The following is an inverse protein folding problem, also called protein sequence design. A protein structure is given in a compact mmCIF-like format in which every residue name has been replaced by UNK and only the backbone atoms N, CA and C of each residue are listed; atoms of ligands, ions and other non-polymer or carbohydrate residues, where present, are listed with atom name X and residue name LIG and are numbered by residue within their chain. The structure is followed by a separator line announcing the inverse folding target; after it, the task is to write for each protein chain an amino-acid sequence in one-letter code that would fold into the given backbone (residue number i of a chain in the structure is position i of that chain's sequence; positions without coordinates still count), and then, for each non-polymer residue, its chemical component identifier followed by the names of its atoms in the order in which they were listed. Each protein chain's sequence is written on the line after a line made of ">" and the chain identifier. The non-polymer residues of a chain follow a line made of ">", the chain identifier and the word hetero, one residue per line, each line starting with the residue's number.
data_IF_352784583291
#
_entry.id   IF_352784583291
#
_cell.length_a   1.000
_cell.length_b   1.000
_cell.length_c   1.000
_cell.angle_alpha   90.00
_cell.angle_beta   90.00
_cell.angle_gamma   90.00
#
_symmetry.space_group_name_H-M   'P 1'
#
loop_
_entity.id
_entity.type
_entity.pdbx_description
1 polymer ?
#
# COMPACT_ATOMS: atom_id res chain seq x y z
N UNK A 1 15.32 10.74 -6.53
CA UNK A 1 16.34 10.80 -5.30
C UNK A 1 16.04 9.82 -4.52
N UNK A 2 17.55 8.71 -4.01
CA UNK A 2 17.47 7.77 -3.04
C UNK A 2 16.53 8.08 -1.76
N UNK A 3 15.94 7.18 -1.06
CA UNK A 3 15.41 7.39 0.21
C UNK A 3 16.72 5.84 1.07
N UNK A 4 16.90 6.34 2.20
CA UNK A 4 17.50 5.95 3.33
C UNK A 4 16.65 5.47 4.51
N UNK A 5 15.68 5.74 4.85
CA UNK A 5 15.10 4.91 5.72
C UNK A 5 13.45 4.69 5.58
N UNK A 6 12.62 3.78 5.67
CA UNK A 6 11.28 3.68 6.25
C UNK A 6 10.98 3.59 7.29
N UNK A 7 9.83 4.81 7.75
CA UNK A 7 9.20 4.75 8.88
C UNK A 7 8.03 5.35 8.69
N UNK A 8 7.01 4.96 9.78
CA UNK A 8 5.58 5.16 9.89
C UNK A 8 4.95 4.69 9.19
N UNK A 9 4.76 3.12 9.39
CA UNK A 9 4.20 2.20 8.48
C UNK A 9 2.18 2.55 9.07
N UNK A 10 1.51 2.56 8.40
CA UNK A 10 0.24 2.60 9.01
C UNK A 10 -1.00 1.60 7.88
N UNK A 11 -1.75 0.60 8.42
CA UNK A 11 -2.59 0.76 7.84
C UNK A 11 -4.30 1.51 8.29
N UNK A 12 -5.03 1.05 7.00
CA UNK A 12 -6.24 1.08 7.38
C UNK A 12 -7.78 0.20 6.54
N UNK A 13 -8.57 -0.28 7.34
CA UNK A 13 -9.43 -0.76 6.88
C UNK A 13 -9.70 -0.48 5.58
N UNK A 14 -10.41 -1.01 4.92
CA UNK A 14 -11.19 -0.93 3.07
C UNK A 14 -12.59 -1.42 3.83
N UNK A 15 -13.81 -0.73 3.66
CA UNK A 15 -15.04 -1.10 3.54
C UNK A 15 -15.79 -0.76 2.40
N UNK A 16 -16.21 -1.58 1.62
CA UNK A 16 -17.12 -1.35 0.24
C UNK A 16 -18.19 -1.54 0.36
N UNK A 17 -19.06 -0.85 -0.43
CA UNK A 17 -20.56 -0.57 -0.36
C UNK A 17 -21.20 -1.56 -1.51
N UNK A 18 -22.50 -1.92 -1.40
CA UNK A 18 -22.93 -2.74 -3.03
C UNK A 18 -23.07 -1.68 -3.87
N UNK A 19 -22.81 -0.35 -3.33
CA UNK A 19 -22.32 0.19 -5.10
C UNK A 19 -21.02 0.13 -5.31
N UNK A 20 -19.97 -0.69 -4.76
CA UNK A 20 -18.08 -0.45 -4.84
C UNK A 20 -17.52 0.73 -4.44
N UNK A 21 -18.37 1.30 -3.76
CA UNK A 21 -17.86 2.44 -3.17
C UNK A 21 -16.81 2.48 -2.31
N UNK A 22 -15.32 2.49 -1.84
CA UNK A 22 -14.85 2.21 -0.85
C UNK A 22 -14.48 3.59 -0.08
N UNK A 23 -14.60 3.23 1.38
CA UNK A 23 -14.27 4.35 2.56
C UNK A 23 -13.11 3.21 3.29
N UNK A 24 -12.58 4.41 3.65
CA UNK A 24 -11.45 3.89 4.60
C UNK A 24 -11.54 4.43 6.09
N UNK A 25 -11.59 3.37 6.70
CA UNK A 25 -11.59 3.55 8.38
C UNK A 25 -9.86 4.38 8.67
N UNK A 26 -10.03 5.03 9.73
CA UNK A 26 -9.10 5.86 10.44
C UNK A 26 -7.55 5.07 10.63
N UNK A 27 -6.33 5.35 9.94
CA UNK A 27 -5.51 5.08 10.00
C UNK A 27 -4.82 4.23 11.33
N UNK A 28 -4.24 3.11 11.19
CA UNK A 28 -3.86 2.14 12.72
C UNK A 28 -2.28 1.97 12.31
N UNK A 29 -1.38 2.65 13.37
CA UNK A 29 0.05 2.14 12.86
C UNK A 29 0.15 0.53 13.22
N UNK A 30 1.05 0.06 12.20
CA UNK A 30 0.84 -1.40 12.40
C UNK A 30 2.18 -1.82 13.07
N UNK A 31 3.28 -1.71 12.55
CA UNK A 31 4.66 -2.04 12.91
C UNK A 31 5.72 -0.98 12.76
N UNK A 32 7.14 -1.54 13.64
CA UNK A 32 8.14 -0.85 12.97
C UNK A 32 8.19 -1.50 11.52
N UNK A 33 8.41 -1.18 10.47
CA UNK A 33 8.64 -1.35 9.42
C UNK A 33 10.52 -1.42 9.62
N UNK A 34 10.78 -2.13 8.50
CA UNK A 34 12.37 -2.54 8.29
C UNK A 34 12.70 -2.63 6.63
N UNK A 35 11.85 -2.81 5.87
CA UNK A 35 11.89 -3.37 4.54
C UNK A 35 10.51 -2.66 4.06
N UNK A 36 10.30 -1.76 2.89
CA UNK A 36 9.08 -1.79 1.64
C UNK A 36 9.82 -2.27 0.25
N UNK A 37 9.55 -2.99 -0.13
CA UNK A 37 9.59 -2.96 -1.61
C UNK A 37 8.50 -3.04 -2.91
N UNK A 38 8.02 -2.07 -3.39
CA UNK A 38 7.00 -2.07 -4.51
C UNK A 38 7.12 -2.62 -5.70
N UNK A 39 6.93 -3.39 -6.55
CA UNK A 39 7.35 -4.16 -7.43
C UNK A 39 5.43 -3.17 -8.16
N UNK A 40 5.74 -3.18 -9.78
CA UNK A 40 4.52 -2.83 -10.28
C UNK A 40 4.62 -3.12 -11.81
N UNK A 41 3.07 -4.20 -12.01
CA UNK A 41 2.99 -4.66 -13.64
C UNK A 41 2.48 -3.39 -13.60
N UNK A 42 2.59 -3.66 -15.24
CA UNK A 42 1.69 -2.37 -16.70
C UNK A 42 1.12 -3.66 -17.32
N UNK A 43 0.14 -3.62 -17.52
CA UNK A 43 -0.17 -4.44 -18.80
C UNK A 43 -0.34 -3.41 -19.96
N UNK A 44 0.77 -3.96 -20.92
CA UNK A 44 1.06 -3.74 -22.38
C UNK A 44 0.23 -4.16 -23.26
N UNK A 45 -0.21 -3.10 -24.33
CA UNK A 45 -1.43 -3.98 -25.71
C UNK A 45 -1.08 -3.01 -26.47
N UNK A 46 -0.30 -3.55 -27.34
CA UNK A 46 0.55 -3.05 -28.42
C UNK A 46 -0.72 -3.13 -29.85
N UNK A 47 -1.19 -2.30 -30.64
CA UNK A 47 -2.21 -2.44 -31.81
C UNK A 47 -1.32 -1.97 -33.11
N UNK A 48 -1.29 -3.26 -33.69
CA UNK A 48 -0.18 -3.59 -34.74
C UNK A 48 -1.24 -2.94 -35.90
N UNK A 49 -0.88 -1.66 -37.43
CA UNK A 49 -1.34 -1.48 -38.05
C UNK A 49 -0.35 -1.52 -39.18
N UNK A 50 -0.46 -1.79 -40.50
CA UNK A 50 0.80 -1.69 -41.46
C UNK A 50 1.75 -2.33 -41.54
N UNK A 51 1.77 -3.20 -40.38
CA UNK A 51 2.84 -3.90 -40.08
C UNK A 51 4.11 -3.04 -39.12
N UNK A 52 3.17 -2.07 -38.81
CA UNK A 52 3.93 -1.27 -37.47
C UNK A 52 2.97 -1.64 -36.27
N UNK A 53 3.83 -1.09 -35.28
CA UNK A 53 3.27 -1.03 -33.67
C UNK A 53 2.68 1.03 -33.93
N UNK A 54 1.14 0.68 -34.20
CA UNK A 54 0.22 1.94 -34.80
C UNK A 54 -0.25 2.55 -33.02
N UNK A 55 -0.48 1.68 -32.47
CA UNK A 55 -0.96 2.35 -30.93
C UNK A 55 -0.61 1.14 -29.67
N UNK A 56 0.09 1.97 -28.82
CA UNK A 56 0.77 1.46 -27.64
C UNK A 56 0.03 1.37 -26.36
N UNK A 57 -1.14 0.87 -25.74
CA UNK A 57 -1.63 1.13 -24.70
C UNK A 57 -1.02 0.64 -23.01
N UNK A 58 -0.61 1.44 -22.11
CA UNK A 58 -0.26 1.01 -21.01
C UNK A 58 -0.65 1.16 -20.23
N UNK A 59 -1.72 0.07 -19.27
CA UNK A 59 -2.62 -0.06 -18.03
C UNK A 59 -1.96 -0.33 -16.97
N UNK A 60 -2.09 0.28 -15.94
CA UNK A 60 -1.95 -0.68 -14.17
C UNK A 60 -2.35 -1.84 -14.42
N UNK A 61 -2.29 -2.81 -14.22
CA UNK A 61 -2.69 -4.47 -14.04
C UNK A 61 -2.26 -4.36 -12.66
N UNK A 62 -1.55 -4.78 -12.28
CA UNK A 62 -1.40 -5.35 -10.84
C UNK A 62 -0.10 -4.65 -9.76
N UNK A 63 0.28 -4.52 -8.20
CA UNK A 63 1.42 -4.45 -7.96
C UNK A 63 1.41 -5.37 -6.86
N UNK A 64 3.04 -5.59 -6.15
CA UNK A 64 3.21 -6.46 -5.36
C UNK A 64 4.04 -5.57 -4.77
N UNK A 65 3.78 -5.60 -2.98
CA UNK A 65 4.27 -4.95 -2.29
C UNK A 65 4.75 -6.16 -0.96
N UNK A 66 5.68 -6.21 -0.54
CA UNK A 66 7.01 -6.77 -0.05
C UNK A 66 7.03 -5.41 1.21
N UNK A 67 6.49 -5.81 2.64
CA UNK A 67 6.81 -5.61 3.63
C UNK A 67 7.39 -5.96 4.88
N UNK A 68 8.76 -6.29 5.41
CA UNK A 68 9.55 -6.46 6.15
C UNK A 68 9.16 -5.69 7.51
N UNK A 69 8.63 -6.35 8.14
CA UNK A 69 8.31 -5.74 9.64
C UNK A 69 8.79 -6.55 10.76
N UNK A 70 9.05 -5.92 12.38
CA UNK A 70 9.54 -6.54 13.15
C UNK A 70 8.79 -7.68 14.01
N UNK A 71 7.60 -7.09 13.74
CA UNK A 71 6.26 -7.65 14.61
C UNK A 71 4.68 -7.42 13.76
N UNK A 72 4.13 -8.32 13.33
CA UNK A 72 3.00 -7.69 12.83
C UNK A 72 1.46 -7.36 13.80
N UNK A 73 2.03 -7.96 14.97
CA UNK A 73 1.29 -8.18 16.09
C UNK A 73 -0.51 -9.19 15.44
N UNK A 74 -0.70 -9.80 16.49
CA UNK A 74 -2.52 -10.32 16.76
C UNK A 74 -3.30 -9.97 15.84
N UNK A 75 -3.12 -8.95 16.55
CA UNK A 75 -4.57 -7.91 16.04
C UNK A 75 -4.45 -7.31 14.41
N UNK A 76 -3.26 -7.14 13.82
CA UNK A 76 -3.08 -6.79 12.77
C UNK A 76 -2.96 -8.10 11.86
N UNK A 77 -2.31 -8.66 12.20
CA UNK A 77 -2.34 -9.93 11.29
C UNK A 77 -3.83 -11.02 11.23
N UNK A 78 -4.91 -10.41 11.89
CA UNK A 78 -6.23 -10.34 12.26
C UNK A 78 -6.83 -10.16 10.84
N UNK A 79 -7.04 -9.06 10.53
CA UNK A 79 -6.91 -7.33 10.02
C UNK A 79 -6.52 -8.17 8.60
N UNK A 80 -5.35 -8.11 8.49
CA UNK A 80 -4.43 -8.22 7.21
C UNK A 80 -5.00 -9.76 6.12
N UNK A 81 -3.97 -10.73 7.11
CA UNK A 81 -4.35 -12.26 6.74
C UNK A 81 -6.09 -12.79 6.66
N UNK A 82 -6.50 -12.16 7.83
CA UNK A 82 -8.38 -12.54 7.63
C UNK A 82 -8.06 -13.58 8.93
N UNK A 83 -7.14 -14.09 9.19
CA UNK A 83 -6.46 -14.84 10.14
C UNK A 83 -7.51 -15.06 11.19
N UNK A 84 -7.67 -16.13 12.10
CA UNK A 84 -8.89 -16.06 13.39
C UNK A 84 -7.87 -16.41 14.86
N UNK A 85 -8.26 -15.65 15.98
CA UNK A 85 -7.70 -15.96 16.89
C UNK A 85 -8.58 -17.42 17.70
N UNK A 86 -7.68 -18.30 17.50
CA UNK A 86 -8.39 -19.94 18.82
C UNK A 86 -8.91 -19.02 20.01
N UNK A 87 -9.59 -19.95 20.98
CA UNK A 87 -9.70 -19.86 22.40
C UNK A 87 -8.58 -19.72 23.42
N UNK A 88 -7.51 -20.28 22.54
CA UNK A 88 -6.04 -20.45 23.29
C UNK A 88 -5.26 -18.99 22.96
N UNK A 89 -5.51 -18.25 22.16
CA UNK A 89 -4.97 -17.05 21.91
C UNK A 89 -3.75 -17.28 20.80
N UNK A 90 -4.28 -18.67 20.19
CA UNK A 90 -3.38 -18.64 18.96
C UNK A 90 -3.64 -18.21 17.37
N UNK A 91 -3.18 -17.38 16.70
CA UNK A 91 -3.43 -17.42 15.19
C UNK A 91 -3.32 -18.58 14.13
N UNK A 92 -4.64 -18.29 14.55
CA UNK A 92 -4.64 -19.40 12.96
C UNK A 92 -4.91 -19.41 11.75
N UNK A 93 -4.26 -19.53 10.84
CA UNK A 93 -4.30 -19.21 9.46
C UNK A 93 -4.66 -20.54 8.54
N UNK A 94 -5.67 -20.38 7.78
CA UNK A 94 -6.44 -21.65 6.62
C UNK A 94 -5.65 -20.58 5.46
N UNK A 95 -5.61 -22.40 4.58
CA UNK A 95 -5.74 -21.79 2.90
C UNK A 95 -6.70 -20.77 2.35
N UNK A 96 -8.07 -20.91 2.84
CA UNK A 96 -8.68 -19.88 2.93
C UNK A 96 -9.00 -18.51 3.58
N UNK A 97 -7.62 -17.98 4.13
CA UNK A 97 -7.99 -16.69 4.83
C UNK A 97 -7.43 -16.06 3.64
N UNK A 98 -8.09 -15.14 2.96
CA UNK A 98 -7.94 -13.91 1.95
C UNK A 98 -8.71 -12.61 2.92
N UNK A 99 -7.34 -12.37 3.39
CA UNK A 99 -7.83 -11.36 4.19
C UNK A 99 -8.55 -9.80 3.38
N UNK A 100 -8.89 -8.71 3.88
CA UNK A 100 -9.94 -7.99 3.44
C UNK A 100 -8.90 -7.07 2.43
N UNK A 101 -8.89 -6.12 1.98
CA UNK A 101 -7.90 -5.50 1.15
C UNK A 101 -8.37 -4.58 2.16
N UNK A 102 -6.59 -3.77 2.18
CA UNK A 102 -6.67 -2.44 3.44
C UNK A 102 -5.82 -1.04 2.56
N UNK A 103 -6.07 -0.21 2.91
CA UNK A 103 -4.87 1.03 2.48
C UNK A 103 -3.68 0.80 3.45
N UNK A 104 -2.37 1.21 2.99
CA UNK A 104 -1.14 1.09 3.53
C UNK A 104 -0.44 2.19 3.25
N UNK A 105 -0.09 2.97 4.52
CA UNK A 105 0.57 4.33 4.29
C UNK A 105 1.81 4.29 4.82
N UNK A 106 2.92 4.75 4.37
CA UNK A 106 4.06 4.75 5.03
C UNK A 106 5.08 5.87 4.69
N UNK A 107 5.91 6.14 5.08
CA UNK A 107 6.91 7.42 4.26
C UNK A 107 8.60 6.65 5.03
N UNK A 108 9.08 7.29 3.19
CA UNK A 108 10.56 7.22 3.05
C UNK A 108 11.52 8.80 3.57
N UNK A 109 12.41 8.50 4.24
CA UNK A 109 13.06 9.18 4.10
C UNK A 109 14.13 9.22 2.97
N UNK A 110 14.38 10.68 2.56
CA UNK A 110 15.55 11.19 0.97
C UNK A 110 16.59 11.29 2.00
N UNK A 111 17.75 10.99 0.85
CA UNK A 111 19.18 11.19 1.39
C UNK A 111 18.57 13.11 2.03
N UNK A 112 18.49 14.07 1.78
CA UNK A 112 18.37 15.05 1.71
C UNK A 112 17.54 15.65 3.55
N UNK A 113 16.76 14.52 4.24
CA UNK A 113 16.99 15.06 5.09
C UNK A 113 15.50 14.74 5.30
N UNK A 114 14.53 14.87 4.47
CA UNK A 114 12.96 15.35 4.03
C UNK A 114 12.45 13.87 3.73
N UNK A 115 10.90 14.01 4.06
CA UNK A 115 10.18 12.71 3.93
C UNK A 115 9.55 12.83 2.53
N UNK A 116 9.31 11.89 2.40
CA UNK A 116 8.79 10.81 0.63
C UNK A 116 7.28 9.98 1.39
N UNK A 117 6.02 11.01 2.05
CA UNK A 117 5.12 10.46 2.01
C UNK A 117 3.91 9.13 0.76
N UNK A 118 3.66 8.28 1.23
CA UNK A 118 3.30 7.08 -0.05
C UNK A 118 1.83 6.84 0.95
N UNK A 119 0.79 6.26 -0.01
CA UNK A 119 -0.58 5.42 -0.02
C UNK A 119 -0.78 4.68 -0.65
N UNK A 120 -0.98 3.44 -0.63
CA UNK A 120 -1.41 2.25 -1.67
C UNK A 120 -3.12 2.52 -0.70
N UNK A 121 -3.62 2.78 -2.60
CA UNK A 121 -5.25 2.58 -2.00
C UNK A 121 -5.72 1.09 -1.53
N UNK A 122 -5.65 0.48 -2.03
CA UNK A 122 -5.76 -1.39 -2.18
C UNK A 122 -4.82 -1.90 -1.91
N UNK A 123 -4.55 -2.91 -1.37
CA UNK A 123 -3.71 -3.65 -0.47
C UNK A 123 -4.34 -5.18 -0.55
N UNK A 124 -3.97 -5.92 -0.70
CA UNK A 124 -4.41 -7.48 -0.09
C UNK A 124 -3.00 -8.14 0.55
N UNK A 125 -2.79 -8.40 1.53
CA UNK A 125 -1.95 -9.11 1.77
C UNK A 125 -2.52 -10.32 1.80
N UNK A 126 -1.21 -11.54 1.41
CA UNK A 126 -1.18 -12.87 1.80
C UNK A 126 -0.57 -12.72 3.07
N UNK A 127 -0.70 -14.58 3.24
CA UNK A 127 0.18 -14.95 4.36
C UNK A 127 0.66 -15.04 4.62
N UNK A 128 1.57 -13.99 5.89
CA UNK A 128 3.07 -13.61 6.25
C UNK A 128 3.90 -14.83 6.05
N UNK A 129 5.18 -14.87 5.66
CA UNK A 129 6.45 -15.71 5.84
C UNK A 129 6.83 -15.25 7.24
N UNK A 130 7.27 -16.34 7.91
CA UNK A 130 7.77 -16.71 9.20
C UNK A 130 9.12 -16.85 8.82
N UNK A 131 9.90 -16.41 8.98
CA UNK A 131 11.56 -16.70 8.95
C UNK A 131 12.25 -16.81 10.19
N UNK A 132 11.73 -18.32 10.55
CA UNK A 132 12.95 -18.68 11.84
C UNK A 132 14.25 -19.25 11.35
N UNK A 133 15.17 -18.72 12.15
CA UNK A 133 16.89 -18.95 11.80
C UNK A 133 17.41 -18.99 13.33
N UNK A 134 17.92 -20.33 13.43
CA UNK A 134 18.65 -20.64 14.54
C UNK A 134 19.95 -20.00 14.79
N UNK A 135 20.13 -19.91 15.96
CA UNK A 135 21.24 -19.01 16.24
C UNK A 135 22.45 -19.25 15.73
N UNK A 136 23.32 -18.79 14.43
CA UNK A 136 24.93 -19.24 14.45
C UNK A 136 25.58 -18.03 15.08
N UNK A 137 26.97 -18.27 14.78
CA UNK A 137 27.95 -17.66 15.19
C UNK A 137 28.05 -16.33 15.22
N UNK A 138 27.04 -15.33 14.17
CA UNK A 138 26.67 -14.30 14.04
C UNK A 138 24.89 -14.29 14.17
N UNK A 139 24.41 -12.99 14.88
CA UNK A 139 22.85 -12.99 15.61
C UNK A 139 22.65 -12.28 13.99
N UNK A 140 21.79 -13.28 13.46
CA UNK A 140 20.75 -12.18 12.31
C UNK A 140 19.64 -12.56 12.74
N UNK A 141 18.99 -11.26 12.82
CA UNK A 141 17.49 -11.22 12.83
C UNK A 141 16.68 -11.78 11.99
N UNK A 142 16.12 -12.45 12.04
CA UNK A 142 14.96 -13.01 11.19
C UNK A 142 13.70 -12.77 11.25
N UNK A 143 13.64 -11.48 10.70
CA UNK A 143 12.01 -10.86 10.17
C UNK A 143 10.88 -11.35 9.71
N UNK A 144 9.83 -11.41 10.40
CA UNK A 144 8.57 -12.15 9.43
C UNK A 144 7.73 -10.83 8.29
N UNK A 145 8.04 -11.53 7.20
CA UNK A 145 7.65 -10.52 5.65
C UNK A 145 6.29 -11.17 5.24
N UNK A 146 5.63 -9.82 4.97
CA UNK A 146 4.46 -10.26 4.05
C UNK A 146 4.23 -9.77 3.22
N UNK A 147 3.71 -10.30 2.30
CA UNK A 147 3.61 -9.91 0.66
C UNK A 147 2.13 -9.47 0.37
N UNK A 148 1.46 -8.05 -0.12
CA UNK A 148 0.76 -7.90 -0.45
C UNK A 148 0.38 -7.69 -1.95
N UNK A 149 -0.85 -8.34 -2.69
CA UNK A 149 -0.82 -7.56 -4.11
C UNK A 149 -1.13 -6.14 -4.12
N UNK A 150 -1.34 -5.23 -4.36
CA UNK A 150 -1.74 -4.06 -4.71
C UNK A 150 -2.50 -4.09 -5.51
N UNK A 151 -3.94 -3.41 -5.88
CA UNK A 151 -4.51 -3.25 -7.04
C UNK A 151 -5.14 -1.49 -7.17
N UNK A 152 -5.93 -1.43 -7.89
CA UNK A 152 -6.54 0.12 -8.09
C UNK A 152 -7.45 -0.07 -7.48
N UNK A 153 -8.42 1.31 -7.38
CA UNK A 153 -9.10 1.47 -6.45
C UNK A 153 -10.78 1.06 -7.38
N UNK A 154 -11.60 0.58 -6.69
CA UNK A 154 -12.91 0.36 -7.61
C UNK A 154 -13.32 1.68 -7.72
N UNK A 155 -13.14 2.69 -6.67
CA UNK A 155 -13.98 3.75 -6.69
C UNK A 155 -13.69 4.90 -7.39
N UNK A 156 -14.09 5.18 -8.40
CA UNK A 156 -13.29 6.61 -9.51
C UNK A 156 -13.13 7.68 -8.57
N UNK A 157 -12.17 8.83 -9.08
CA UNK A 157 -11.63 9.52 -8.53
C UNK A 157 -12.51 10.83 -9.15
N UNK A 158 -12.17 11.96 -8.60
CA UNK A 158 -13.22 13.05 -9.24
C UNK A 158 -12.69 13.43 -10.79
N UNK A 159 -11.71 12.86 -11.43
CA UNK A 159 -11.79 12.74 -12.59
C UNK A 159 -12.22 11.52 -13.42
N UNK A 160 -13.01 10.51 -12.60
CA UNK A 160 -13.44 9.27 -13.25
C UNK A 160 -12.22 8.40 -13.40
N UNK A 161 -11.23 8.32 -13.37
CA UNK A 161 -9.83 7.58 -12.85
C UNK A 161 -9.40 6.75 -11.52
N UNK A 162 -9.56 5.73 -11.72
CA UNK A 162 -9.08 4.23 -10.92
C UNK A 162 -7.75 4.40 -10.30
N UNK A 163 -7.28 5.63 -9.41
CA UNK A 163 -5.72 5.93 -8.43
C UNK A 163 -5.84 4.47 -8.05
N UNK A 164 -4.29 3.74 -7.84
CA UNK A 164 -3.79 2.70 -6.82
C UNK A 164 -2.35 3.50 -5.95
N UNK A 165 -1.92 4.27 -6.23
CA UNK A 165 -0.90 5.09 -5.54
C UNK A 165 -1.03 6.75 -5.35
N UNK A 166 -0.69 7.21 -4.03
CA UNK A 166 -0.71 8.54 -3.90
C UNK A 166 0.63 8.76 -3.69
N UNK A 167 1.33 9.47 -3.74
CA UNK A 167 2.72 9.86 -3.60
C UNK A 167 3.05 11.33 -3.00
N UNK A 168 3.66 12.02 -2.01
CA UNK A 168 4.01 13.52 -2.05
C UNK A 168 5.55 13.93 -1.42
N UNK A 169 6.32 14.54 -2.17
CA UNK A 169 7.41 14.87 -1.14
C UNK A 169 7.46 16.31 -0.46
N UNK A 170 8.06 16.01 1.33
CA UNK A 170 8.14 17.34 1.61
C UNK A 170 8.95 18.67 0.92
N UNK A 171 9.81 18.52 -0.26
CA UNK A 171 10.54 19.61 -0.78
C UNK A 171 9.55 19.83 -1.79
N UNK A 172 8.57 19.16 -2.43
CA UNK A 172 8.01 19.64 -3.98
C UNK A 172 7.17 21.22 -3.20
N UNK A 173 7.52 22.14 -4.03
CA UNK A 173 7.29 23.55 -4.00
C UNK A 173 5.82 24.02 -4.21
N UNK A 174 4.64 23.48 -4.47
CA UNK A 174 3.51 23.40 -3.96
C UNK A 174 2.68 22.08 -2.97
N UNK A 175 3.16 21.55 -2.34
CA UNK A 175 2.60 20.86 -1.06
C UNK A 175 2.49 21.95 0.42
N UNK A 176 0.96 21.48 0.55
CA UNK A 176 0.43 22.52 1.91
C UNK A 176 1.07 21.32 2.75
N UNK A 177 1.67 22.09 4.29
CA UNK A 177 1.81 21.58 5.37
C UNK A 177 1.11 20.67 5.64
N UNK A 178 -0.14 21.57 5.75
CA UNK A 178 -1.63 20.76 6.51
C UNK A 178 -1.61 18.99 5.72
N UNK A 179 -1.70 19.10 4.39
CA UNK A 179 -1.09 17.97 3.77
C UNK A 179 -0.54 16.77 4.04
N UNK A 180 0.54 16.61 4.76
CA UNK A 180 1.61 16.25 5.36
C UNK A 180 1.32 15.57 6.82
N UNK A 181 0.97 17.00 7.50
CA UNK A 181 0.20 16.52 9.02
C UNK A 181 -0.71 15.87 9.28
N UNK A 182 -2.12 16.09 8.30
CA UNK A 182 -3.13 15.06 8.20
C UNK A 182 -2.91 13.40 7.31
N UNK A 183 -1.81 13.72 6.64
CA UNK A 183 -1.24 12.05 5.96
C UNK A 183 -1.68 11.13 6.75
N UNK A 184 -1.82 11.64 8.48
CA UNK A 184 -1.82 9.87 9.10
C UNK A 184 -3.61 9.85 10.07
N UNK A 185 -4.00 11.16 9.74
CA UNK A 185 -5.59 11.70 10.20
C UNK A 185 -6.58 10.51 9.40
N UNK A 186 -6.29 10.60 8.39
CA UNK A 186 -7.54 9.95 7.62
C UNK A 186 -6.55 9.72 5.90
N UNK A 187 -7.03 8.53 5.08
CA UNK A 187 -6.46 8.13 4.37
C UNK A 187 -6.20 9.23 3.14
N UNK A 188 -5.33 9.89 2.31
CA UNK A 188 -5.13 10.92 1.74
C UNK A 188 -6.15 10.33 0.51
N UNK A 189 -7.33 11.35 0.01
CA UNK A 189 -7.81 11.29 -1.23
C UNK A 189 -7.56 12.40 -2.14
N UNK A 190 -7.50 12.08 -3.44
CA UNK A 190 -7.03 13.28 -4.32
C UNK A 190 -8.73 14.28 -4.35
N UNK A 191 -8.14 14.85 -4.22
CA UNK A 191 -9.29 15.91 -4.77
C UNK A 191 -8.68 16.68 -6.03
N UNK A 192 -8.94 16.11 -7.19
CA UNK A 192 -8.70 17.26 -8.11
C UNK A 192 -10.23 18.41 -8.25
N UNK A 193 -9.41 19.86 -7.93
CA UNK A 193 -10.69 20.64 -8.56
C UNK A 193 -11.22 20.45 -9.64
N UNK A 194 -12.80 19.85 -9.91
CA UNK A 194 -12.95 20.11 -11.04
C UNK A 194 -12.53 22.04 -12.16
N UNK A 195 -11.27 21.28 -12.98
CA UNK A 195 -11.17 22.41 -14.05
C UNK A 195 -12.33 23.00 -14.11
N UNK A 196 -13.11 24.14 -13.96
CA UNK A 196 -14.16 24.66 -14.41
C UNK A 196 -14.55 24.56 -15.84
N UNK A 197 -15.45 23.60 -16.17
CA UNK A 197 -16.50 24.38 -17.44
C UNK A 197 -16.34 25.48 -17.71
N UNK A 198 -15.02 25.96 -18.91
CA UNK A 198 -15.65 27.16 -19.08
C UNK A 198 -16.29 26.61 -20.26
N UNK A 199 -17.70 26.97 -20.51
CA UNK A 199 -18.36 27.22 -21.57
C UNK A 199 -18.10 27.51 -23.49
#
# INVERSE_FOLDING_TARGET
>A
MATIGLDRLYYAKITENENGEETYDTPVPLAKAITAELSVELAEATLYADDGAAEVVKEFQSGTLTLGVADIGVDAAEVLTGATLDDNKVLISTSEDGGAPVAIGFRAKKANGKYRYFWLYRVKFGIPATNLQTKGDSITFSTPTIEGTVMRRNKPDGQGKHPWKAEVSEDDPGVSPETITGWYTEVYEPVFAVGGGSE
#
